data_IF_737329995696
#
_entry.id   IF_737329995696
#
_cell.length_a   1.000
_cell.length_b   1.000
_cell.length_c   1.000
_cell.angle_alpha   90.00
_cell.angle_beta   90.00
_cell.angle_gamma   90.00
#
_symmetry.space_group_name_H-M   'P 1'
#
loop_
_entity.id
_entity.type
_entity.pdbx_description
1 polymer ?
#
# COMPACT_ATOMS: atom_id res chain seq x y z
N UNK A 1 -32.46 19.42 -8.59
CA UNK A 1 -31.55 19.27 -6.95
C UNK A 1 -31.21 17.98 -7.13
N UNK A 2 -32.35 16.85 -7.23
CA UNK A 2 -32.16 15.32 -6.94
C UNK A 2 -31.33 14.98 -7.83
N UNK A 3 -30.84 15.17 -9.12
CA UNK A 3 -29.57 15.05 -9.76
C UNK A 3 -27.94 15.44 -8.91
N UNK A 4 -28.61 16.33 -8.38
CA UNK A 4 -26.88 16.95 -7.37
C UNK A 4 -26.55 16.00 -6.45
N UNK A 5 -28.13 15.36 -5.92
CA UNK A 5 -27.47 14.35 -5.04
C UNK A 5 -27.10 13.10 -5.82
N UNK A 6 -28.01 12.94 -6.71
CA UNK A 6 -27.22 11.34 -7.19
C UNK A 6 -25.84 11.82 -7.82
N UNK A 7 -25.26 12.75 -8.15
CA UNK A 7 -23.65 12.90 -8.59
C UNK A 7 -23.19 13.05 -7.09
N UNK A 8 -23.63 13.34 -5.85
CA UNK A 8 -22.91 13.41 -5.18
C UNK A 8 -22.50 11.83 -4.40
N UNK A 9 -23.85 11.24 -4.23
CA UNK A 9 -23.88 10.03 -4.05
C UNK A 9 -23.14 8.98 -4.64
N UNK A 10 -22.70 9.27 -6.26
CA UNK A 10 -21.78 8.52 -6.81
C UNK A 10 -20.61 8.95 -6.69
N UNK A 11 -20.15 10.06 -6.40
CA UNK A 11 -18.70 10.56 -6.10
C UNK A 11 -18.61 9.84 -4.61
N UNK A 12 -19.38 9.64 -3.37
CA UNK A 12 -18.70 8.68 -2.28
C UNK A 12 -18.52 7.48 -2.47
N UNK A 13 -19.82 6.46 -3.19
CA UNK A 13 -19.66 5.55 -3.72
C UNK A 13 -17.99 5.17 -4.36
N UNK A 14 -17.69 6.11 -5.03
CA UNK A 14 -16.64 5.79 -5.99
C UNK A 14 -15.10 6.07 -5.27
N UNK A 15 -14.94 7.20 -4.54
CA UNK A 15 -14.24 7.61 -3.69
C UNK A 15 -14.11 6.34 -2.81
N UNK A 16 -15.09 5.47 -2.19
CA UNK A 16 -14.95 4.35 -1.56
C UNK A 16 -14.09 3.11 -2.08
N UNK A 17 -14.70 3.04 -3.43
CA UNK A 17 -14.10 2.23 -3.67
C UNK A 17 -12.79 2.23 -4.58
N UNK A 18 -12.49 3.05 -4.68
CA UNK A 18 -11.06 3.87 -5.01
C UNK A 18 -9.82 3.60 -3.75
N UNK A 19 -10.73 3.93 -2.55
CA UNK A 19 -9.75 3.54 -1.33
C UNK A 19 -9.68 1.67 -1.25
N UNK A 20 -10.83 0.92 -1.07
CA UNK A 20 -10.94 -0.44 -1.02
C UNK A 20 -9.96 -0.93 -2.18
N UNK A 21 -9.94 -0.25 -3.27
CA UNK A 21 -8.95 -1.10 -4.43
C UNK A 21 -7.29 -0.77 -3.93
N UNK A 22 -6.72 0.48 -3.39
CA UNK A 22 -6.09 0.90 -2.87
C UNK A 22 -5.16 -0.39 -1.48
N UNK A 23 -6.10 -0.69 -0.77
CA UNK A 23 -6.15 -1.34 0.33
C UNK A 23 -5.77 -2.76 -0.29
N UNK A 24 -6.68 -3.55 -0.92
CA UNK A 24 -6.46 -4.60 -1.51
C UNK A 24 -5.06 -4.75 -2.78
N UNK A 25 -5.22 -3.71 -3.51
CA UNK A 25 -3.63 -3.64 -4.04
C UNK A 25 -2.64 -3.24 -3.28
N UNK A 26 -2.46 -2.75 -1.79
CA UNK A 26 -1.32 -2.59 -1.08
C UNK A 26 -1.12 -3.97 -0.22
N UNK A 27 -2.18 -4.71 -0.19
CA UNK A 27 -1.99 -6.05 0.37
C UNK A 27 -1.39 -7.24 -0.52
N UNK A 28 -1.74 -7.19 -1.40
CA UNK A 28 -1.07 -8.49 -2.39
C UNK A 28 -0.15 -7.86 -3.33
N UNK A 29 -0.19 -6.44 -4.22
CA UNK A 29 1.00 -6.45 -4.86
C UNK A 29 1.85 -5.46 -4.26
N UNK A 30 1.51 -4.10 -3.85
CA UNK A 30 2.77 -3.26 -3.30
C UNK A 30 3.37 -3.72 -2.12
N UNK A 31 3.42 -4.67 -1.10
CA UNK A 31 4.04 -5.27 -0.43
C UNK A 31 4.88 -6.20 -1.31
N UNK A 32 4.90 -6.70 -2.25
CA UNK A 32 5.69 -7.41 -2.73
C UNK A 32 6.50 -7.06 -3.87
N UNK A 33 6.63 -6.12 -4.49
CA UNK A 33 6.62 -5.47 -5.58
C UNK A 33 7.94 -4.39 -5.40
N UNK A 34 9.22 -4.62 -5.10
CA UNK A 34 10.19 -3.42 -5.51
C UNK A 34 10.08 -2.64 -6.63
N UNK A 35 9.54 -1.80 -6.78
CA UNK A 35 9.56 -0.62 -7.67
C UNK A 35 10.00 0.90 -7.12
N UNK A 36 11.10 1.76 -8.01
CA UNK A 36 11.82 2.81 -7.90
C UNK A 36 10.28 4.06 -8.14
N UNK A 37 11.16 4.16 -6.82
CA UNK A 37 10.22 5.88 -6.36
C UNK A 37 10.02 6.08 -7.99
N UNK A 38 10.24 7.13 -8.75
CA UNK A 38 10.41 7.67 -9.92
C UNK A 38 9.10 7.39 -10.90
N UNK A 39 9.65 5.70 -11.28
CA UNK A 39 8.33 4.89 -11.93
C UNK A 39 7.14 5.21 -11.87
N UNK A 40 6.39 5.08 -10.50
CA UNK A 40 5.25 5.12 -10.08
C UNK A 40 4.32 6.66 -10.37
N UNK A 41 5.71 7.83 -9.88
CA UNK A 41 5.56 9.37 -9.96
C UNK A 41 5.45 9.69 -11.35
N UNK A 42 6.39 8.90 -12.55
CA UNK A 42 6.07 9.35 -14.09
C UNK A 42 4.78 8.60 -14.40
N UNK A 43 3.71 7.61 -13.83
CA UNK A 43 3.09 6.85 -14.18
C UNK A 43 1.82 7.44 -14.05
N UNK A 44 1.74 8.00 -12.60
CA UNK A 44 0.84 9.25 -11.87
C UNK A 44 0.62 10.57 -12.70
N UNK A 45 1.64 11.08 -13.16
CA UNK A 45 1.89 12.21 -14.19
C UNK A 45 1.32 11.74 -15.23
N UNK A 46 1.78 10.91 -15.81
CA UNK A 46 1.14 10.75 -17.48
C UNK A 46 -0.37 10.64 -17.20
N UNK A 47 -0.62 9.27 -16.06
CA UNK A 47 -2.50 9.26 -16.24
C UNK A 47 -3.23 10.59 -16.10
N UNK A 48 -2.59 11.44 -14.82
CA UNK A 48 -3.48 12.74 -14.78
C UNK A 48 -2.95 13.76 -15.99
N UNK A 49 -2.06 13.67 -16.69
CA UNK A 49 -1.84 14.45 -18.17
C UNK A 49 -3.28 14.15 -19.05
N UNK A 50 -3.02 12.89 -19.19
CA UNK A 50 -4.05 12.25 -19.90
C UNK A 50 -5.72 12.55 -20.06
N UNK A 51 -6.07 12.39 -18.21
CA UNK A 51 -7.32 12.37 -17.35
C UNK A 51 -7.89 14.13 -17.92
N UNK A 52 -6.93 14.82 -18.00
CA UNK A 52 -7.12 16.27 -18.22
C UNK A 52 -7.09 17.27 -19.46
N UNK A 53 -5.73 16.80 -20.32
CA UNK A 53 -5.88 17.07 -21.62
C UNK A 53 -6.71 16.75 -22.77
N UNK A 54 -7.18 15.19 -22.49
CA UNK A 54 -7.66 14.45 -23.56
C UNK A 54 -9.51 14.08 -23.11
N UNK A 55 -10.63 14.73 -24.10
CA UNK A 55 -11.48 14.83 -23.78
C UNK A 55 -11.99 13.15 -24.21
N UNK A 56 -12.14 12.38 -22.81
CA UNK A 56 -12.20 11.27 -23.35
C UNK A 56 -13.46 10.96 -22.66
N UNK A 57 -14.09 9.53 -22.84
CA UNK A 57 -15.47 9.41 -22.17
C UNK A 57 -15.68 9.77 -20.67
N UNK A 58 -16.43 10.18 -20.11
CA UNK A 58 -17.00 10.37 -18.46
C UNK A 58 -16.27 8.87 -17.60
N UNK A 59 -16.88 8.02 -18.62
CA UNK A 59 -15.95 6.53 -17.37
C UNK A 59 -15.18 6.26 -17.33
N UNK A 60 -14.06 6.43 -18.67
CA UNK A 60 -13.16 6.30 -18.61
C UNK A 60 -12.07 7.19 -17.70
N UNK A 61 -12.39 9.01 -17.79
CA UNK A 61 -11.84 9.80 -16.89
C UNK A 61 -11.88 9.73 -15.61
N UNK A 62 -13.11 8.76 -15.05
CA UNK A 62 -12.95 8.43 -13.82
C UNK A 62 -12.25 7.26 -13.41
N UNK A 63 -12.09 6.20 -13.84
CA UNK A 63 -11.14 5.08 -14.22
C UNK A 63 -9.54 5.38 -14.17
N UNK A 64 -9.27 6.22 -14.86
CA UNK A 64 -7.80 7.38 -14.98
C UNK A 64 -7.54 8.35 -13.94
N UNK A 65 -8.56 8.93 -13.14
CA UNK A 65 -8.29 9.88 -12.02
C UNK A 65 -8.24 8.69 -11.18
N UNK A 66 -8.87 7.67 -10.69
CA UNK A 66 -8.70 6.66 -10.03
C UNK A 66 -7.37 5.75 -10.11
N UNK A 67 -7.08 5.54 -11.01
CA UNK A 67 -5.35 5.24 -11.25
C UNK A 67 -4.34 6.41 -10.69
N UNK A 68 -4.95 7.84 -11.19
CA UNK A 68 -4.17 8.17 -10.59
C UNK A 68 -3.70 8.75 -9.17
N UNK A 69 -5.34 8.61 -8.20
CA UNK A 69 -4.77 8.55 -6.82
C UNK A 69 -4.49 7.60 -6.43
N UNK A 70 -4.89 6.17 -6.51
CA UNK A 70 -3.91 5.01 -6.21
C UNK A 70 -2.41 5.09 -6.32
N UNK A 71 -2.00 5.14 -7.81
CA UNK A 71 -0.28 5.75 -8.04
C UNK A 71 -0.02 7.05 -7.10
N UNK A 72 -0.22 7.62 -6.76
CA UNK A 72 0.07 9.01 -6.20
C UNK A 72 0.06 8.63 -4.44
N UNK A 73 -1.35 7.51 -4.16
CA UNK A 73 -1.00 7.42 -2.59
C UNK A 73 0.21 6.04 -2.35
N UNK A 74 0.27 5.69 -3.74
CA UNK A 74 1.42 4.61 -3.35
C UNK A 74 2.87 4.95 -3.79
N UNK A 75 2.92 6.26 -4.41
CA UNK A 75 4.27 6.80 -4.48
C UNK A 75 4.58 7.35 -2.69
N UNK A 76 3.42 7.98 -2.55
CA UNK A 76 3.87 8.67 -1.21
C UNK A 76 4.25 7.56 0.11
N UNK A 77 3.36 6.43 0.50
CA UNK A 77 3.90 5.21 0.94
C UNK A 77 5.51 4.83 0.35
N UNK A 78 5.87 5.19 -0.34
CA UNK A 78 7.39 4.49 -0.74
C UNK A 78 8.07 5.43 -0.56
N UNK A 79 7.53 6.63 -0.93
CA UNK A 79 8.83 7.62 -0.50
C UNK A 79 8.72 7.94 1.14
N UNK A 80 7.78 7.69 1.80
CA UNK A 80 7.70 7.48 3.54
C UNK A 80 8.16 6.76 4.20
N UNK A 81 7.44 5.46 3.91
CA UNK A 81 7.95 4.19 4.30
C UNK A 81 9.46 3.16 4.02
N UNK A 82 10.05 3.64 2.78
CA UNK A 82 11.05 2.97 1.69
C UNK A 82 10.38 1.56 1.54
N UNK A 83 10.79 0.98 0.21
CA UNK A 83 9.90 -0.41 -0.47
C UNK A 83 11.55 -1.18 0.08
N UNK A 84 11.38 -2.78 0.47
CA UNK A 84 10.42 -2.99 0.67
C UNK A 84 10.04 -2.55 2.74
N UNK A 85 8.88 -2.45 3.16
CA UNK A 85 8.23 -2.32 4.67
C UNK A 85 9.45 -3.00 4.69
N UNK A 86 10.44 -2.52 5.90
CA UNK A 86 11.01 -3.61 6.88
C UNK A 86 10.37 -4.63 7.42
N UNK A 87 10.64 -6.14 7.32
CA UNK A 87 10.23 -7.10 7.92
C UNK A 87 9.93 -6.42 9.48
N UNK A 88 8.76 -6.49 10.13
CA UNK A 88 8.79 -6.47 11.70
C UNK A 88 9.75 -7.16 11.93
N UNK A 89 10.95 -6.85 12.53
CA UNK A 89 12.49 -7.55 12.93
C UNK A 89 11.36 -8.43 14.18
N UNK A 90 11.75 -9.92 14.00
CA UNK A 90 11.11 -10.37 15.14
C UNK A 90 11.48 -10.50 16.45
N UNK A 91 10.48 -10.24 17.18
CA UNK A 91 10.84 -9.30 18.19
C UNK A 91 11.84 -10.22 19.01
N UNK A 92 12.95 -10.01 19.27
CA UNK A 92 14.39 -10.50 19.99
C UNK A 92 13.42 -10.50 21.49
N UNK A 93 12.88 -12.06 21.53
CA UNK A 93 12.56 -12.35 22.85
C UNK A 93 13.87 -12.54 23.32
N UNK A 94 14.51 -11.55 24.17
CA UNK A 94 15.82 -11.84 25.01
C UNK A 94 15.04 -13.13 26.41
N UNK A 95 15.09 -13.85 25.72
CA UNK A 95 14.99 -15.36 27.11
C UNK A 95 15.73 -15.39 27.54
N UNK A 96 15.47 -15.44 29.19
CA UNK A 96 17.03 -15.58 29.66
C UNK A 96 17.93 -16.87 29.84
N UNK A 97 19.25 -16.53 29.15
CA UNK A 97 19.66 -17.84 29.24
C UNK A 97 19.66 -18.56 30.54
N UNK A 98 19.58 -20.20 30.23
CA UNK A 98 19.33 -21.26 31.14
C UNK A 98 20.81 -21.06 31.79
N UNK A 99 20.53 -20.93 32.66
CA UNK A 99 21.50 -21.05 33.96
C UNK A 99 22.29 -22.78 34.21
N UNK A 100 24.08 -22.39 34.07
CA UNK A 100 24.47 -23.57 33.72
C UNK A 100 24.26 -24.70 34.64
N UNK A 101 24.08 -25.87 34.37
CA UNK A 101 23.71 -26.81 35.19
C UNK A 101 25.21 -27.56 35.51
N UNK A 102 25.37 -27.50 36.30
CA UNK A 102 26.99 -27.99 36.91
C UNK A 102 26.34 -29.28 36.74
N UNK A 103 26.90 -30.27 35.72
CA UNK A 103 26.78 -31.76 35.93
C UNK A 103 26.97 -32.33 37.43
N UNK A 104 26.34 -32.80 37.98
CA UNK A 104 26.68 -33.87 39.09
C UNK A 104 26.61 -34.94 39.07
N UNK A 105 28.37 -35.12 38.91
CA UNK A 105 29.01 -36.45 38.34
C UNK A 105 28.24 -37.17 40.20
N UNK A 106 27.08 -38.30 39.58
CA UNK A 106 26.82 -39.63 40.17
C UNK A 106 27.64 -40.55 40.21
N UNK A 107 28.85 -40.52 40.81
CA UNK A 107 29.62 -41.82 40.81
C UNK A 107 29.13 -42.63 41.50
N UNK A 108 28.55 -43.99 40.41
CA UNK A 108 27.84 -45.12 41.09
C UNK A 108 28.98 -46.10 41.25
N UNK A 109 29.34 -46.87 42.24
CA UNK A 109 30.06 -47.80 42.48
C UNK A 109 31.33 -47.48 42.92
#
# INVERSE_FOLDING_TARGET
MWDAIKSVLLAIIFSIAVIGSYALLGRYVFNKVKVNKWIILTISVISFIISFFFNIGLILKMVLLGIFVISILWFLDVNKNGYPKPKKDKKVVIKPKAKPNRVKDHKSK
#
